data_IF_212389060144
#
_entry.id   IF_212389060144
#
_cell.length_a   1.000
_cell.length_b   1.000
_cell.length_c   1.000
_cell.angle_alpha   90.00
_cell.angle_beta   90.00
_cell.angle_gamma   90.00
#
_symmetry.space_group_name_H-M   'P 1'
#
loop_
_entity.id
_entity.type
_entity.pdbx_description
1 polymer ?
#
# COMPACT_ATOMS: atom_id res chain seq x y z
N UNK A 1 15.90 2.04 -5.27
CA UNK A 1 15.30 2.93 -3.71
C UNK A 1 14.42 2.06 -3.31
N UNK A 2 14.11 1.75 -1.88
CA UNK A 2 13.07 1.25 -1.18
C UNK A 2 12.85 1.98 0.28
N UNK A 3 11.39 2.00 0.24
CA UNK A 3 10.91 2.84 1.55
C UNK A 3 10.52 1.77 2.41
N UNK A 4 11.62 2.02 3.15
CA UNK A 4 11.43 0.79 4.36
C UNK A 4 10.84 1.64 5.88
N UNK A 5 10.27 2.97 5.46
CA UNK A 5 9.62 3.40 6.31
C UNK A 5 8.91 2.61 7.34
N UNK A 6 8.05 3.20 8.60
CA UNK A 6 7.52 2.36 9.07
C UNK A 6 5.85 2.97 8.76
N UNK A 7 5.63 4.26 8.58
CA UNK A 7 4.84 4.99 8.77
C UNK A 7 4.46 6.40 7.98
N UNK A 8 5.56 6.69 6.98
CA UNK A 8 5.67 7.60 6.16
C UNK A 8 5.93 7.71 4.59
N UNK A 9 5.14 7.66 4.08
CA UNK A 9 5.10 8.09 2.16
C UNK A 9 6.12 8.99 2.12
N UNK A 10 6.81 9.34 1.50
CA UNK A 10 8.03 10.06 1.68
C UNK A 10 8.24 10.63 -0.11
N UNK A 11 8.28 11.81 -0.46
CA UNK A 11 8.87 12.60 -1.70
C UNK A 11 10.35 12.67 -1.31
N UNK A 12 11.09 11.94 -2.13
CA UNK A 12 12.60 12.06 -2.51
C UNK A 12 13.11 12.81 -4.00
N UNK A 13 13.98 13.05 -4.05
CA UNK A 13 15.01 14.37 -4.69
C UNK A 13 16.42 14.13 -4.64
N UNK A 14 16.93 15.02 -6.08
CA UNK A 14 18.55 15.26 -6.48
C UNK A 14 18.15 16.77 -6.24
N UNK A 15 19.31 17.35 -5.92
CA UNK A 15 19.64 18.29 -5.94
C UNK A 15 20.51 18.45 -7.34
N UNK A 16 19.85 19.51 -8.70
CA UNK A 16 20.22 19.65 -9.70
C UNK A 16 19.50 18.43 -10.82
N UNK A 17 19.53 17.68 -10.25
CA UNK A 17 19.46 16.16 -10.79
C UNK A 17 18.26 15.60 -11.39
N UNK A 18 17.69 15.03 -12.33
CA UNK A 18 16.22 14.15 -12.91
C UNK A 18 17.04 12.85 -12.43
N UNK A 19 15.86 11.74 -12.44
CA UNK A 19 15.87 10.80 -11.93
C UNK A 19 14.67 9.93 -13.35
N UNK A 20 15.43 8.91 -13.70
CA UNK A 20 14.69 8.02 -15.00
C UNK A 20 14.24 6.77 -13.72
N UNK A 21 13.24 6.72 -13.75
CA UNK A 21 12.30 5.70 -13.11
C UNK A 21 12.04 4.57 -13.82
N UNK A 22 12.54 3.29 -14.47
CA UNK A 22 12.75 2.32 -15.10
C UNK A 22 12.24 1.27 -14.52
N UNK A 23 11.96 1.09 -13.43
CA UNK A 23 11.40 -0.37 -12.48
C UNK A 23 10.54 -0.49 -11.08
N UNK A 24 9.33 -0.84 -10.95
CA UNK A 24 8.85 -0.28 -9.57
C UNK A 24 8.57 -1.97 -9.22
N UNK A 25 8.37 -1.87 -7.84
CA UNK A 25 8.32 -2.96 -7.37
C UNK A 25 8.74 -4.37 -7.78
N UNK A 26 9.94 -4.92 -8.57
CA UNK A 26 10.84 -5.66 -8.90
C UNK A 26 9.95 -5.78 -10.75
N UNK A 27 9.68 -4.91 -11.32
CA UNK A 27 8.88 -4.86 -12.49
C UNK A 27 9.21 -4.00 -13.39
N UNK A 28 9.72 -3.89 -15.00
CA UNK A 28 9.83 -2.95 -15.58
C UNK A 28 8.90 -1.84 -15.84
N UNK A 29 9.24 -0.02 -15.76
CA UNK A 29 8.12 0.71 -15.85
C UNK A 29 8.53 1.43 -17.77
N UNK A 30 7.59 2.03 -17.87
CA UNK A 30 8.19 2.57 -18.97
C UNK A 30 8.94 3.51 -18.68
N UNK A 31 10.43 4.41 -19.06
CA UNK A 31 10.91 5.14 -18.26
C UNK A 31 9.90 6.79 -18.27
N UNK A 32 10.44 7.24 -16.76
CA UNK A 32 9.83 8.26 -16.74
C UNK A 32 10.58 9.20 -16.33
N UNK A 33 11.34 10.27 -16.71
CA UNK A 33 12.07 11.62 -16.05
C UNK A 33 10.73 12.66 -14.85
N UNK A 34 11.57 12.07 -13.98
CA UNK A 34 10.95 13.15 -12.77
C UNK A 34 11.92 13.79 -12.38
N UNK A 35 11.74 14.95 -11.29
CA UNK A 35 12.58 15.76 -10.98
C UNK A 35 12.60 15.77 -9.39
N UNK A 36 11.23 14.94 -8.69
CA UNK A 36 11.13 14.46 -7.48
C UNK A 36 10.29 13.48 -8.09
N UNK A 37 10.56 11.83 -6.72
CA UNK A 37 9.57 10.94 -6.47
C UNK A 37 8.82 10.64 -5.34
N UNK A 38 7.48 10.07 -5.69
CA UNK A 38 6.85 9.48 -4.27
C UNK A 38 6.69 8.26 -4.03
N UNK A 39 7.35 7.71 -2.66
CA UNK A 39 7.06 6.32 -2.39
C UNK A 39 6.61 6.09 -1.66
N UNK A 40 5.83 4.96 -1.24
CA UNK A 40 5.19 4.22 0.03
C UNK A 40 5.90 3.14 0.58
N UNK A 41 5.87 3.18 1.81
CA UNK A 41 6.00 2.10 2.95
C UNK A 41 5.82 0.78 1.98
N UNK A 42 7.10 -0.26 2.03
CA UNK A 42 7.06 -2.12 1.21
C UNK A 42 7.05 -1.37 -0.54
N UNK A 43 6.96 -0.23 -1.10
CA UNK A 43 7.07 0.11 -2.52
C UNK A 43 9.02 -0.17 -2.87
N UNK A 44 9.22 -0.54 -3.93
CA UNK A 44 10.72 -0.07 -4.02
C UNK A 44 10.59 0.27 -6.14
N UNK A 45 11.61 1.16 -5.78
CA UNK A 45 11.76 1.75 -7.39
C UNK A 45 13.28 1.80 -7.66
N UNK A 46 13.61 1.59 -9.09
CA UNK A 46 14.63 1.60 -9.57
C UNK A 46 14.79 2.97 -10.29
N UNK A 47 15.91 3.58 -10.46
CA UNK A 47 16.19 4.44 -10.57
C UNK A 47 17.92 4.85 -11.78
N UNK A 48 17.83 5.57 -12.55
CA UNK A 48 19.09 6.12 -13.35
C UNK A 48 19.09 7.69 -13.03
N UNK A 49 20.47 7.76 -12.45
CA UNK A 49 20.66 8.87 -12.26
C UNK A 49 21.74 9.64 -13.28
N UNK A 50 21.90 10.71 -14.15
CA UNK A 50 22.77 10.45 -15.10
C UNK A 50 23.74 11.69 -13.82
N UNK A 51 25.07 11.74 -13.91
CA UNK A 51 25.93 12.32 -13.32
C UNK A 51 26.47 13.35 -13.67
N UNK A 52 25.74 14.54 -14.44
CA UNK A 52 25.85 14.83 -15.73
C UNK A 52 26.50 16.91 -14.96
N UNK A 53 26.46 16.58 -13.86
CA UNK A 53 26.57 17.70 -13.46
C UNK A 53 27.95 18.43 -13.00
N UNK A 54 28.59 20.00 -12.28
CA UNK A 54 29.88 20.15 -12.17
C UNK A 54 30.55 19.60 -10.63
N UNK A 55 31.62 18.45 -11.36
CA UNK A 55 31.95 17.37 -10.96
C UNK A 55 32.70 18.06 -9.40
N UNK A 56 32.78 19.45 -9.05
CA UNK A 56 33.56 20.10 -8.21
C UNK A 56 32.25 20.72 -7.26
N UNK A 57 31.35 20.37 -7.54
CA UNK A 57 30.13 20.86 -6.84
C UNK A 57 29.66 19.51 -5.79
N UNK A 58 28.76 19.68 -4.84
CA UNK A 58 28.14 18.76 -3.82
C UNK A 58 26.28 18.87 -3.80
N UNK A 59 26.10 17.72 -4.01
CA UNK A 59 24.24 17.73 -4.06
C UNK A 59 23.53 17.38 -3.23
N UNK A 60 22.89 17.70 -2.41
CA UNK A 60 21.75 17.17 -1.82
C UNK A 60 20.89 16.55 -2.09
N UNK A 61 20.85 14.84 -1.70
CA UNK A 61 19.95 14.03 -2.20
C UNK A 61 19.21 14.10 -0.57
N UNK A 62 17.46 14.53 -0.76
CA UNK A 62 16.52 14.79 0.21
C UNK A 62 15.34 13.70 0.22
N UNK A 63 14.96 13.74 1.40
CA UNK A 63 13.39 12.91 1.34
C UNK A 63 12.76 13.69 2.56
N UNK A 64 11.26 13.86 2.78
CA UNK A 64 10.59 14.45 3.42
C UNK A 64 9.15 13.76 3.53
N UNK A 65 8.45 13.34 4.20
CA UNK A 65 7.44 13.33 4.31
C UNK A 65 6.19 13.32 3.48
N UNK A 66 5.35 12.62 2.63
CA UNK A 66 4.13 13.62 2.09
C UNK A 66 3.05 12.75 3.26
N UNK A 67 1.58 13.68 3.72
CA UNK A 67 0.84 13.44 4.46
C UNK A 67 -0.16 14.61 4.45
N UNK A 68 -1.29 13.45 4.05
CA UNK A 68 -2.72 14.16 3.75
C UNK A 68 -3.35 14.59 4.53
N UNK A 69 -3.22 14.47 5.67
CA UNK A 69 -3.93 14.86 7.13
C UNK A 69 -3.60 16.08 7.86
N UNK A 70 -3.61 16.89 8.14
CA UNK A 70 -2.78 18.08 8.57
C UNK A 70 -3.14 17.86 10.06
N UNK A 71 -4.49 17.46 10.45
CA UNK A 71 -4.72 17.35 11.68
C UNK A 71 -4.08 16.75 12.60
N UNK A 72 -3.67 15.44 12.08
CA UNK A 72 -2.53 14.51 13.04
C UNK A 72 -0.97 14.55 13.23
N UNK A 73 -0.18 14.67 14.06
CA UNK A 73 1.08 15.36 13.93
C UNK A 73 1.82 14.15 13.39
N UNK A 74 2.70 14.10 12.72
CA UNK A 74 3.63 13.64 12.26
C UNK A 74 5.47 13.80 12.54
N UNK A 75 6.38 13.49 12.32
CA UNK A 75 7.49 13.70 11.89
C UNK A 75 8.07 14.19 10.53
N UNK A 76 8.07 15.72 10.59
CA UNK A 76 8.03 16.35 9.26
C UNK A 76 9.65 16.79 9.15
N UNK A 77 10.51 16.28 9.57
CA UNK A 77 11.69 16.67 9.84
C UNK A 77 12.47 15.98 8.00
N UNK A 78 13.12 16.78 7.15
CA UNK A 78 13.94 16.30 6.27
C UNK A 78 15.07 15.56 5.82
N UNK A 79 15.24 13.69 6.15
CA UNK A 79 16.26 13.94 5.92
C UNK A 79 17.41 14.32 5.01
N UNK A 80 18.63 14.10 4.87
CA UNK A 80 19.53 14.19 3.41
C UNK A 80 20.62 12.95 3.58
N UNK A 81 20.56 13.05 2.44
CA UNK A 81 22.30 12.38 2.15
C UNK A 81 22.77 12.87 1.23
N UNK A 82 24.19 12.60 0.74
CA UNK A 82 25.44 13.92 -0.52
C UNK A 82 25.69 12.93 -1.05
N UNK A 83 25.34 13.30 -2.42
CA UNK A 83 26.38 13.24 -4.13
C UNK A 83 27.13 13.68 -3.82
N UNK A 84 28.35 13.27 -3.92
CA UNK A 84 29.74 13.48 -5.04
C UNK A 84 30.20 12.92 -5.58
N UNK A 85 30.54 13.99 -6.36
CA UNK A 85 31.50 13.11 -7.63
C UNK A 85 33.32 13.42 -7.05
N UNK A 86 33.41 11.88 -7.63
CA UNK A 86 34.61 12.24 -7.48
C UNK A 86 35.74 12.19 -8.89
N UNK A 87 36.42 13.50 -8.28
CA UNK A 87 37.28 14.09 -9.85
C UNK A 87 38.74 14.13 -8.93
N UNK A 88 39.73 13.60 -9.77
CA UNK A 88 41.22 13.68 -9.64
C UNK A 88 41.96 14.95 -9.64
N UNK A 89 41.00 16.21 -10.34
CA UNK A 89 41.53 17.27 -9.77
C UNK A 89 40.87 18.04 -9.07
N UNK A 90 40.74 17.25 -7.61
CA UNK A 90 40.91 18.22 -6.70
C UNK A 90 41.76 19.35 -6.05
N UNK A 91 41.92 20.38 -6.76
CA UNK A 91 42.40 21.30 -6.65
C UNK A 91 41.82 22.11 -5.05
N UNK A 92 42.19 22.37 -3.93
CA UNK A 92 41.85 22.50 -2.11
C UNK A 92 40.92 23.93 -2.24
N UNK A 93 40.48 24.21 -3.46
CA UNK A 93 39.14 25.27 -2.89
C UNK A 93 38.23 25.12 -3.81
N UNK A 94 36.66 24.62 -2.93
CA UNK A 94 35.57 25.04 -3.67
C UNK A 94 34.42 25.61 -2.99
N UNK A 95 34.25 26.55 -2.43
CA UNK A 95 33.36 27.20 -1.98
C UNK A 95 32.04 25.77 -2.25
N UNK A 96 31.99 25.33 -1.17
CA UNK A 96 30.60 23.96 -1.70
C UNK A 96 29.27 25.17 -1.97
N UNK A 97 28.61 24.93 -3.13
CA UNK A 97 27.15 25.46 -3.14
C UNK A 97 26.57 24.38 -3.22
N UNK A 98 26.28 23.77 -1.56
CA UNK A 98 25.24 23.19 -1.28
C UNK A 98 23.95 23.08 -1.57
N UNK A 99 23.39 22.45 -2.54
CA UNK A 99 22.11 23.14 -2.96
C UNK A 99 21.10 22.11 -2.57
N UNK A 100 19.87 22.70 -1.62
CA UNK A 100 18.87 21.72 -1.51
C UNK A 100 18.16 21.61 -2.73
N UNK A 101 17.27 20.05 -2.86
CA UNK A 101 16.70 19.71 -3.99
C UNK A 101 15.46 20.60 -4.03
N UNK A 102 14.56 20.62 -4.39
CA UNK A 102 13.15 21.31 -4.47
C UNK A 102 12.44 19.72 -4.49
N UNK A 103 11.82 20.02 -3.15
CA UNK A 103 10.66 18.72 -2.71
C UNK A 103 9.51 19.87 -2.66
N UNK A 104 8.38 18.86 -3.35
CA UNK A 104 6.75 19.28 -3.06
C UNK A 104 6.41 19.36 -1.72
N UNK A 105 5.46 20.39 -1.16
CA UNK A 105 5.20 20.41 -0.12
C UNK A 105 4.78 19.50 1.00
N UNK A 106 4.91 19.15 1.98
CA UNK A 106 4.48 17.80 2.85
C UNK A 106 2.64 17.08 2.50
N UNK A 107 1.79 18.05 2.22
CA UNK A 107 0.57 17.96 1.77
C UNK A 107 -0.09 17.86 0.81
N UNK A 108 1.38 17.76 -0.54
CA UNK A 108 0.78 18.73 -1.81
C UNK A 108 -0.12 17.28 -2.42
N UNK A 109 -0.92 16.78 -2.25
CA UNK A 109 -1.47 15.45 -2.62
C UNK A 109 -1.73 15.78 -4.23
N UNK A 110 -1.94 16.74 -5.18
CA UNK A 110 -1.83 16.79 -6.42
C UNK A 110 -0.12 15.63 -7.09
N UNK A 111 0.86 16.41 -6.20
CA UNK A 111 2.30 15.96 -6.59
C UNK A 111 2.53 14.73 -6.48
N UNK A 112 1.61 13.53 -5.08
CA UNK A 112 1.86 12.52 -4.62
C UNK A 112 1.15 11.79 -5.76
N UNK A 113 0.23 11.92 -6.23
CA UNK A 113 -0.81 11.22 -6.80
C UNK A 113 -0.59 11.46 -8.36
N UNK A 114 -0.22 12.36 -8.94
CA UNK A 114 0.46 12.74 -10.28
C UNK A 114 1.60 11.95 -10.39
N UNK A 115 2.81 11.68 -9.36
CA UNK A 115 3.90 10.69 -9.70
C UNK A 115 3.12 8.87 -9.72
N UNK A 116 2.64 8.73 -8.23
CA UNK A 116 1.72 7.33 -8.38
C UNK A 116 1.41 7.06 -9.64
N UNK A 117 0.34 7.89 -10.55
CA UNK A 117 -0.16 7.82 -11.69
C UNK A 117 0.38 7.97 -12.77
N UNK A 118 1.86 8.33 -12.96
CA UNK A 118 2.28 8.18 -14.01
C UNK A 118 3.48 7.34 -14.40
N UNK A 119 2.88 6.13 -13.35
CA UNK A 119 3.93 4.80 -13.31
C UNK A 119 2.73 3.66 -14.72
N UNK A 120 3.44 3.61 -15.63
CA UNK A 120 3.04 2.31 -16.49
C UNK A 120 3.69 1.22 -16.48
N UNK A 121 3.12 0.19 -16.88
CA UNK A 121 4.38 -1.09 -17.18
C UNK A 121 5.09 -0.94 -18.76
N UNK A 122 6.29 -1.19 -18.73
CA UNK A 122 6.90 -1.18 -20.34
C UNK A 122 6.18 -2.17 -20.80
N UNK A 123 6.35 -3.50 -20.24
CA UNK A 123 5.09 -4.81 -21.23
C UNK A 123 3.85 -4.92 -20.76
N UNK A 124 2.87 -5.19 -21.59
CA UNK A 124 1.48 -5.39 -21.26
C UNK A 124 1.31 -6.50 -20.86
N UNK A 125 1.52 -7.05 -19.93
CA UNK A 125 1.12 -8.24 -19.48
C UNK A 125 -0.14 -8.56 -19.66
N UNK A 126 -0.50 -10.12 -19.11
CA UNK A 126 -1.97 -10.32 -19.42
C UNK A 126 -3.00 -9.63 -18.44
N UNK A 127 -3.58 -8.62 -18.93
CA UNK A 127 -4.56 -7.97 -17.52
C UNK A 127 -5.76 -8.39 -17.48
N UNK A 128 -5.75 -8.89 -16.73
CA UNK A 128 -7.22 -9.99 -17.19
C UNK A 128 -8.42 -9.14 -17.48
N UNK A 129 -9.45 -9.40 -18.28
CA UNK A 129 -10.04 -8.37 -18.69
C UNK A 129 -11.70 -9.26 -18.35
N UNK A 130 -11.91 -10.25 -17.94
CA UNK A 130 -12.68 -11.04 -17.58
C UNK A 130 -12.91 -11.13 -16.49
N UNK A 131 -13.53 -10.51 -15.30
CA UNK A 131 -13.35 -10.61 -13.83
C UNK A 131 -14.43 -11.76 -13.26
N UNK A 132 -13.95 -12.69 -13.08
CA UNK A 132 -14.48 -13.77 -12.20
C UNK A 132 -15.08 -13.66 -11.14
N UNK A 133 -14.29 -12.73 -10.15
CA UNK A 133 -14.63 -12.59 -8.79
C UNK A 133 -14.36 -11.23 -8.76
N UNK A 134 -15.27 -10.14 -8.19
CA UNK A 134 -15.06 -8.55 -7.57
C UNK A 134 -15.06 -8.64 -6.12
N UNK A 135 -14.48 -7.97 -5.08
CA UNK A 135 -14.39 -7.81 -4.36
C UNK A 135 -14.46 -6.26 -3.63
N UNK A 136 -15.00 -5.37 -3.18
CA UNK A 136 -15.07 -3.98 -2.87
C UNK A 136 -14.74 -3.87 -1.04
N UNK A 137 -13.36 -3.43 -1.09
CA UNK A 137 -12.99 -3.20 0.11
C UNK A 137 -13.02 -1.95 1.16
N UNK A 138 -13.93 -1.51 1.89
CA UNK A 138 -13.19 -0.34 2.52
C UNK A 138 -11.89 -0.31 3.24
N UNK A 139 -11.43 1.02 3.32
CA UNK A 139 -10.06 0.69 4.56
C UNK A 139 -10.10 1.91 5.58
N UNK A 140 -9.94 1.53 6.42
CA UNK A 140 -10.87 2.73 7.37
C UNK A 140 -9.45 2.66 8.99
N UNK A 141 -9.42 3.94 9.22
CA UNK A 141 -9.29 4.17 10.86
C UNK A 141 -10.41 4.17 11.77
N UNK A 142 -10.23 3.37 12.50
CA UNK A 142 -11.60 2.93 13.72
C UNK A 142 -11.01 3.33 14.88
N UNK A 143 -12.63 3.08 15.76
CA UNK A 143 -12.04 3.56 17.48
C UNK A 143 -13.01 2.34 17.79
N UNK A 144 -11.95 1.67 19.13
CA UNK A 144 -12.80 0.99 20.01
C UNK A 144 -12.73 1.64 21.54
N UNK A 145 -14.13 1.48 21.79
CA UNK A 145 -13.81 1.63 23.19
C UNK A 145 -13.72 1.18 24.32
N UNK A 146 -13.15 1.73 24.79
CA UNK A 146 -12.16 1.84 26.05
C UNK A 146 -13.34 1.62 27.71
N UNK A 147 -13.66 1.00 28.56
CA UNK A 147 -14.22 1.17 29.97
C UNK A 147 -13.49 2.70 30.59
N UNK A 148 -14.60 3.25 31.05
CA UNK A 148 -14.83 4.25 31.52
C UNK A 148 -13.56 5.49 30.84
N UNK A 149 -13.80 5.78 29.50
CA UNK A 149 -12.85 6.65 28.84
C UNK A 149 -11.25 6.45 28.97
N UNK A 150 -10.78 5.15 29.47
CA UNK A 150 -9.31 4.83 30.11
C UNK A 150 -8.23 5.14 28.75
N UNK A 151 -8.50 5.31 27.85
CA UNK A 151 -7.28 5.32 26.44
C UNK A 151 -7.33 7.04 25.75
N UNK A 152 -6.07 6.85 25.66
CA UNK A 152 -5.12 7.72 25.14
C UNK A 152 -6.30 8.27 23.59
N UNK A 153 -6.91 7.87 22.90
CA UNK A 153 -7.04 8.13 21.31
C UNK A 153 -8.47 8.68 22.03
N UNK A 154 -8.71 9.19 20.50
CA UNK A 154 -9.92 10.39 20.34
C UNK A 154 -11.21 10.06 21.31
N UNK A 155 -11.65 11.15 22.08
CA UNK A 155 -12.59 10.43 23.06
C UNK A 155 -12.36 9.34 24.54
N UNK A 156 -10.98 9.39 24.50
CA UNK A 156 -10.45 8.28 25.51
C UNK A 156 -10.91 6.80 24.68
N UNK A 157 -10.96 5.93 23.86
CA UNK A 157 -11.09 5.41 22.86
C UNK A 157 -9.92 4.78 22.69
N UNK A 158 -9.79 3.39 21.91
CA UNK A 158 -8.54 2.85 21.32
C UNK A 158 -8.32 3.15 20.30
N UNK A 159 -7.16 3.40 19.15
CA UNK A 159 -7.08 3.21 17.99
C UNK A 159 -7.15 2.24 17.34
N UNK A 160 -7.71 1.78 16.31
CA UNK A 160 -8.05 0.38 15.00
C UNK A 160 -7.47 0.75 14.10
N UNK A 161 -8.53 0.29 13.11
CA UNK A 161 -8.08 0.11 12.05
C UNK A 161 -9.22 -1.29 11.04
N UNK A 162 -9.60 -0.95 10.16
CA UNK A 162 -10.71 -2.20 9.36
C UNK A 162 -10.55 -2.37 7.81
N UNK A 163 -10.62 -3.58 7.47
CA UNK A 163 -11.28 -4.09 6.21
C UNK A 163 -12.46 -4.21 6.11
N UNK A 164 -13.64 -3.70 4.89
CA UNK A 164 -14.82 -3.99 5.01
C UNK A 164 -15.60 -4.16 6.84
N UNK A 165 -15.29 -2.82 7.86
CA UNK A 165 -15.60 -2.70 8.93
C UNK A 165 -15.04 -4.23 10.12
N UNK A 166 -14.14 -4.66 9.44
CA UNK A 166 -13.52 -6.02 10.25
C UNK A 166 -12.36 -5.93 10.64
N UNK A 167 -11.85 -5.41 12.08
CA UNK A 167 -10.73 -5.08 12.79
C UNK A 167 -9.74 -6.41 12.71
N UNK A 168 -9.16 -6.49 12.02
CA UNK A 168 -8.83 -7.94 12.45
C UNK A 168 -7.49 -8.48 13.35
N UNK A 169 -8.42 -9.87 13.94
CA UNK A 169 -7.13 -10.60 15.44
C UNK A 169 -6.38 -11.02 15.25
N UNK A 170 -5.14 -11.14 15.19
CA UNK A 170 -3.99 -12.38 14.59
C UNK A 170 -4.57 -13.60 15.79
N UNK A 171 -4.42 -14.79 15.28
CA UNK A 171 -4.56 -15.95 16.16
C UNK A 171 -3.47 -15.77 16.99
N UNK A 172 -3.82 -16.10 18.36
CA UNK A 172 -2.37 -16.53 19.25
C UNK A 172 -2.12 -17.34 19.32
N UNK A 173 -2.62 -18.94 19.14
CA UNK A 173 -2.33 -20.02 19.18
C UNK A 173 -1.81 -21.13 18.25
N UNK A 174 -2.31 -20.44 17.26
CA UNK A 174 -2.03 -21.83 15.70
C UNK A 174 -2.18 -20.20 14.63
N UNK A 175 -1.46 -20.38 14.00
CA UNK A 175 -1.05 -19.78 12.73
C UNK A 175 -2.29 -20.16 11.77
N UNK A 176 -2.58 -19.19 10.65
CA UNK A 176 -3.89 -19.71 9.65
C UNK A 176 -3.35 -20.32 8.69
N UNK A 177 -1.79 -20.51 8.35
CA UNK A 177 -1.07 -21.61 7.64
C UNK A 177 -1.39 -23.27 7.81
N UNK A 178 -1.00 -23.31 8.59
CA UNK A 178 -0.78 -24.33 9.74
C UNK A 178 -2.46 -25.00 10.67
N UNK A 179 -3.52 -23.74 10.48
CA UNK A 179 -4.78 -24.14 10.54
C UNK A 179 -5.61 -24.70 9.62
N UNK A 180 -4.86 -24.03 8.51
CA UNK A 180 -5.81 -24.32 6.91
C UNK A 180 -5.23 -25.90 6.39
N UNK A 181 -3.54 -25.79 6.56
CA UNK A 181 -2.85 -27.22 6.02
C UNK A 181 -3.70 -28.79 6.75
N UNK A 182 -3.78 -28.57 8.17
CA UNK A 182 -4.24 -29.50 8.93
C UNK A 182 -5.79 -29.25 9.50
N UNK A 183 -6.16 -28.37 8.74
CA UNK A 183 -7.75 -28.42 8.89
C UNK A 183 -8.42 -28.39 9.78
N UNK A 184 -7.81 -27.92 11.32
CA UNK A 184 -7.57 -27.22 12.36
C UNK A 184 -8.75 -26.25 12.47
N UNK A 185 -9.85 -26.33 13.59
CA UNK A 185 -11.36 -26.03 13.55
C UNK A 185 -11.40 -24.70 14.65
N UNK A 186 -11.90 -23.91 14.28
CA UNK A 186 -11.66 -22.23 15.00
C UNK A 186 -11.16 -21.67 15.48
N UNK A 187 -9.88 -21.94 14.11
CA UNK A 187 -8.74 -20.52 14.32
C UNK A 187 -9.28 -19.04 13.44
N UNK A 188 -9.73 -19.44 12.57
CA UNK A 188 -10.51 -18.41 11.27
C UNK A 188 -11.46 -18.63 10.98
N UNK A 189 -12.92 -17.99 10.80
CA UNK A 189 -13.69 -17.59 9.75
C UNK A 189 -13.63 -17.56 8.52
N UNK A 190 -14.20 -18.04 7.94
CA UNK A 190 -14.33 -17.95 5.81
C UNK A 190 -15.06 -16.89 5.44
N UNK A 191 -15.74 -16.04 6.32
CA UNK A 191 -16.89 -14.70 5.91
C UNK A 191 -16.24 -13.73 5.62
N UNK A 192 -15.09 -13.26 5.24
CA UNK A 192 -14.78 -11.50 5.34
C UNK A 192 -15.77 -11.46 3.69
N UNK A 193 -16.67 -10.55 3.91
CA UNK A 193 -17.56 -9.67 3.16
C UNK A 193 -16.85 -9.12 2.27
N UNK A 194 -17.62 -9.76 0.30
CA UNK A 194 -17.03 -8.77 -0.58
C UNK A 194 -17.18 -7.89 -0.82
N UNK A 195 -18.24 -7.50 -0.36
CA UNK A 195 -18.93 -5.82 -0.22
C UNK A 195 -18.77 -5.18 1.13
N UNK A 196 -18.41 -3.53 1.55
CA UNK A 196 -18.99 -3.05 2.61
C UNK A 196 -20.27 -3.59 3.51
N UNK A 197 -20.21 -4.13 4.67
CA UNK A 197 -21.74 -4.60 5.20
C UNK A 197 -22.39 -3.71 4.96
N UNK A 198 -22.17 -2.12 4.99
CA UNK A 198 -22.75 -1.06 5.24
C UNK A 198 -22.48 -0.06 4.37
N UNK A 199 -23.12 0.49 3.52
CA UNK A 199 -22.93 1.42 2.33
C UNK A 199 -23.20 2.77 2.87
N UNK A 200 -22.10 3.59 2.61
CA UNK A 200 -22.48 5.00 3.16
C UNK A 200 -21.92 6.00 2.16
N UNK A 201 -21.63 7.46 2.20
CA UNK A 201 -20.68 8.07 1.25
C UNK A 201 -19.26 7.83 2.28
N UNK A 202 -18.67 6.85 1.31
CA UNK A 202 -17.39 6.64 2.83
C UNK A 202 -16.06 7.73 2.58
N UNK A 203 -16.32 8.95 1.69
CA UNK A 203 -15.31 10.50 1.12
C UNK A 203 -16.30 11.30 2.03
N UNK A 204 -17.20 11.75 2.85
CA UNK A 204 -18.11 12.52 3.24
C UNK A 204 -17.07 13.35 4.06
N UNK A 205 -16.77 14.91 4.78
CA UNK A 205 -16.43 15.56 5.57
C UNK A 205 -17.05 15.18 7.17
N UNK A 206 -18.17 15.25 7.17
CA UNK A 206 -18.73 14.43 8.44
C UNK A 206 -19.03 13.14 8.46
N UNK A 207 -18.66 12.06 9.15
CA UNK A 207 -18.85 11.29 9.59
C UNK A 207 -19.66 10.66 10.69
N UNK A 208 -21.06 9.82 10.55
CA UNK A 208 -21.71 9.20 12.04
C UNK A 208 -20.65 8.67 12.98
N UNK A 209 -20.47 9.30 14.20
CA UNK A 209 -19.79 8.40 15.17
C UNK A 209 -20.28 6.91 15.14
N UNK A 210 -21.13 6.32 14.60
CA UNK A 210 -21.44 4.61 15.28
C UNK A 210 -20.32 4.00 13.80
N UNK A 211 -20.40 4.86 12.83
CA UNK A 211 -19.36 4.01 11.84
C UNK A 211 -17.68 3.88 11.95
N UNK A 212 -17.56 4.17 13.48
CA UNK A 212 -16.10 4.40 13.44
C UNK A 212 -15.57 2.90 14.72
N UNK A 213 -16.94 2.32 15.19
CA UNK A 213 -16.36 1.16 15.94
C UNK A 213 -16.33 0.03 14.74
N UNK A 214 -15.49 -0.76 14.60
CA UNK A 214 -15.16 -1.80 13.78
C UNK A 214 -15.53 -2.86 14.72
N UNK A 215 -16.09 -3.88 13.84
CA UNK A 215 -16.08 -5.57 14.33
C UNK A 215 -15.24 -6.54 14.68
N UNK A 216 -14.45 -6.88 16.07
CA UNK A 216 -13.03 -7.48 16.17
C UNK A 216 -13.33 -9.25 15.52
N UNK A 217 -12.60 -10.08 14.58
CA UNK A 217 -12.69 -11.21 13.84
C UNK A 217 -11.70 -11.36 13.35
N UNK A 218 -11.48 -12.74 13.39
CA UNK A 218 -10.61 -13.25 12.09
C UNK A 218 -11.33 -14.02 11.02
N UNK A 219 -11.55 -13.04 10.14
CA UNK A 219 -11.87 -14.16 8.66
C UNK A 219 -11.32 -13.84 8.04
N UNK A 220 -11.09 -14.83 7.10
CA UNK A 220 -10.61 -15.06 5.74
C UNK A 220 -11.00 -14.89 4.58
N UNK A 221 -10.31 -14.61 3.01
CA UNK A 221 -11.32 -15.01 1.90
C UNK A 221 -10.90 -16.17 0.95
N UNK A 222 -11.55 -17.22 0.70
CA UNK A 222 -11.05 -18.07 0.33
C UNK A 222 -11.63 -18.07 -1.33
N UNK A 223 -10.13 -17.98 -1.96
CA UNK A 223 -10.30 -17.83 -3.51
C UNK A 223 -10.38 -19.13 -4.77
N UNK A 224 -10.94 -19.52 -5.42
CA UNK A 224 -10.22 -21.21 -6.12
C UNK A 224 -9.11 -20.04 -7.01
N UNK A 225 -8.78 -21.47 -6.98
CA UNK A 225 -7.10 -21.20 -7.79
C UNK A 225 -7.49 -21.18 -9.73
N UNK A 226 -6.94 -20.04 -10.30
CA UNK A 226 -6.97 -19.39 -11.71
C UNK A 226 -8.43 -18.42 -11.25
N UNK A 227 -9.12 -18.25 -10.56
CA UNK A 227 -10.19 -17.09 -10.64
C UNK A 227 -9.03 -15.70 -10.79
N UNK A 228 -9.47 -14.94 -11.44
CA UNK A 228 -9.27 -13.75 -11.74
C UNK A 228 -10.06 -13.13 -10.89
N UNK A 229 -9.36 -12.03 -9.93
CA UNK A 229 -9.84 -11.29 -9.33
C UNK A 229 -9.56 -9.56 -9.36
N UNK A 230 -10.93 -8.70 -9.13
CA UNK A 230 -10.48 -7.30 -8.76
C UNK A 230 -10.70 -7.11 -7.44
N UNK A 231 -10.11 -6.75 -6.82
CA UNK A 231 -10.58 -5.96 -5.85
C UNK A 231 -10.40 -4.31 -5.51
N UNK A 232 -11.26 -3.70 -5.34
CA UNK A 232 -11.42 -2.07 -5.05
C UNK A 232 -11.25 -1.98 -3.64
N UNK A 233 -10.07 -1.24 -3.54
CA UNK A 233 -9.51 -0.78 -1.91
C UNK A 233 -10.17 1.14 -2.04
N UNK A 234 -11.56 1.10 -1.37
CA UNK A 234 -12.19 2.49 -1.03
C UNK A 234 -11.72 3.06 0.16
N UNK A 235 -10.60 3.96 0.66
CA UNK A 235 -10.52 5.00 1.51
C UNK A 235 -12.16 5.49 2.11
N UNK A 236 -11.71 5.73 3.41
CA UNK A 236 -13.16 6.09 4.23
C UNK A 236 -12.28 7.81 4.66
N UNK A 237 -13.52 8.56 4.78
CA UNK A 237 -13.04 9.48 5.78
C UNK A 237 -13.13 9.49 7.74
N UNK A 238 -13.05 8.31 7.83
CA UNK A 238 -13.58 8.19 9.21
C UNK A 238 -12.38 8.27 9.97
N UNK A 239 -12.79 9.15 11.41
CA UNK A 239 -11.63 9.02 12.62
C UNK A 239 -10.85 10.06 11.68
N UNK A 240 -10.88 11.66 12.84
CA UNK A 240 -10.14 12.87 12.35
C UNK A 240 -10.21 12.66 10.41
N UNK A 241 -10.99 12.62 9.72
CA UNK A 241 -10.97 12.75 8.42
C UNK A 241 -9.98 11.27 7.58
N UNK A 242 -9.73 10.54 8.48
CA UNK A 242 -8.68 9.05 7.93
C UNK A 242 -7.57 9.86 7.35
N UNK A 243 -6.12 8.78 6.71
CA UNK A 243 -5.90 9.08 5.83
C UNK A 243 -5.20 7.90 4.47
N UNK A 244 -4.21 8.34 4.40
CA UNK A 244 -3.88 7.42 2.71
C UNK A 244 -3.47 6.01 3.58
N UNK A 245 -3.38 5.07 3.04
CA UNK A 245 -3.26 3.97 3.07
C UNK A 245 -2.48 2.55 1.43
N UNK A 246 -0.81 2.51 2.04
CA UNK A 246 0.16 1.87 0.82
C UNK A 246 -0.61 0.46 1.14
N UNK A 247 -1.73 -0.01 0.41
CA UNK A 247 -2.37 -1.88 0.48
C UNK A 247 -1.16 -2.77 0.05
N UNK A 248 -0.55 -3.97 0.54
CA UNK A 248 0.67 -4.45 0.28
C UNK A 248 -0.43 -5.76 0.43
N UNK A 249 -0.04 -7.17 -1.12
CA UNK A 249 -0.40 -8.18 -1.25
C UNK A 249 0.81 -8.89 -1.33
N UNK A 250 0.68 -10.19 0.18
CA UNK A 250 2.11 -11.05 -0.49
C UNK A 250 1.47 -12.07 -1.38
N UNK A 251 2.36 -13.09 -1.77
CA UNK A 251 2.17 -13.88 -3.01
C UNK A 251 2.09 -13.50 -4.25
N UNK A 252 1.54 -12.25 -4.30
CA UNK A 252 1.29 -11.68 -5.77
C UNK A 252 1.71 -10.82 -6.13
N UNK A 253 1.70 -10.17 -7.27
CA UNK A 253 1.98 -8.78 -7.77
C UNK A 253 0.63 -8.86 -8.90
N UNK A 254 -0.21 -7.73 -8.64
CA UNK A 254 -1.35 -7.18 -9.43
C UNK A 254 -1.55 -5.97 -10.40
N UNK A 255 -2.10 -5.67 -11.49
CA UNK A 255 -2.35 -4.69 -12.07
C UNK A 255 -3.20 -3.68 -11.32
N UNK A 256 -2.49 -2.34 -11.56
CA UNK A 256 -3.04 -1.48 -10.44
C UNK A 256 -4.39 -0.59 -11.65
N UNK A 257 -5.42 -1.33 -12.39
CA UNK A 257 -5.96 -0.46 -12.99
C UNK A 257 -6.48 0.50 -13.54
N UNK A 258 -7.18 1.12 -11.96
CA UNK A 258 -7.59 2.58 -12.30
C UNK A 258 -7.13 2.99 -10.34
N UNK A 259 -7.34 4.28 -10.19
CA UNK A 259 -7.08 5.21 -9.10
C UNK A 259 -8.11 6.28 -9.25
N UNK A 260 -9.17 6.75 -7.94
CA UNK A 260 -9.65 7.72 -8.42
C UNK A 260 -10.44 8.77 -7.09
N UNK A 261 -10.71 9.55 -6.76
CA UNK A 261 -10.70 10.32 -5.69
C UNK A 261 -12.68 10.04 -5.51
N UNK A 262 -13.11 10.05 -4.25
CA UNK A 262 -14.33 10.18 -4.09
C UNK A 262 -14.76 9.06 -3.78
N UNK A 263 -15.89 8.57 -3.73
CA UNK A 263 -16.73 7.31 -3.64
C UNK A 263 -16.56 6.25 -5.38
N UNK A 264 -15.96 5.37 -4.99
CA UNK A 264 -15.93 4.23 -6.01
C UNK A 264 -17.37 4.50 -6.77
N UNK A 265 -17.60 4.60 -8.02
CA UNK A 265 -18.94 4.14 -8.99
C UNK A 265 -18.47 2.62 -9.71
N UNK A 266 -19.42 1.37 -9.51
CA UNK A 266 -19.20 0.20 -9.75
C UNK A 266 -19.41 0.42 -11.29
N UNK A 267 -20.56 1.47 -11.97
CA UNK A 267 -20.88 1.40 -13.43
C UNK A 267 -20.04 2.50 -14.12
N UNK A 268 -19.33 3.48 -13.44
CA UNK A 268 -18.59 3.94 -14.32
C UNK A 268 -17.41 4.35 -14.64
N UNK A 269 -16.25 4.17 -13.29
CA UNK A 269 -15.30 3.74 -13.34
C UNK A 269 -14.50 2.52 -13.60
N UNK A 270 -14.96 1.88 -14.00
CA UNK A 270 -14.60 0.34 -14.77
C UNK A 270 -14.04 1.21 -16.42
N UNK A 271 -14.99 2.09 -17.25
CA UNK A 271 -14.73 2.54 -18.43
C UNK A 271 -13.34 3.36 -18.37
N UNK A 272 -12.74 3.80 -17.52
CA UNK A 272 -11.63 4.56 -17.05
C UNK A 272 -10.49 3.95 -17.00
N UNK A 273 -10.44 2.40 -16.89
CA UNK A 273 -9.44 1.60 -16.66
C UNK A 273 -8.25 1.70 -17.36
N UNK A 274 -6.72 1.82 -16.82
CA UNK A 274 -5.98 1.51 -17.97
C UNK A 274 -5.73 -0.21 -18.32
N UNK A 275 -6.85 -1.03 -19.18
CA UNK A 275 -6.21 -2.49 -19.19
C UNK A 275 -5.19 -2.35 -20.29
N UNK A 276 -4.22 -1.54 -21.01
CA UNK A 276 -3.34 -2.02 -21.78
C UNK A 276 -2.07 -2.05 -21.60
N UNK A 277 -1.63 -1.03 -20.20
CA UNK A 277 -0.35 -1.14 -20.23
C UNK A 277 -0.14 -0.20 -17.83
N UNK A 278 -1.51 -1.31 -16.88
CA UNK A 278 -1.35 -0.70 -16.18
C UNK A 278 -0.22 -1.47 -15.10
N UNK A 279 0.29 -0.20 -14.64
CA UNK A 279 1.81 -0.67 -13.65
C UNK A 279 1.27 -2.03 -13.07
N UNK A 280 2.41 -2.99 -12.62
CA UNK A 280 1.81 -4.19 -12.02
C UNK A 280 3.47 -4.52 -10.90
N UNK A 281 2.42 -4.07 -9.60
CA UNK A 281 3.17 -4.02 -8.61
C UNK A 281 2.71 -5.00 -7.60
N UNK A 282 3.55 -4.69 -5.95
CA UNK A 282 2.87 -5.73 -5.02
C UNK A 282 2.60 -4.35 -3.85
N UNK A 283 2.27 -3.14 -3.98
CA UNK A 283 1.85 -2.19 -3.27
C UNK A 283 1.09 -1.29 -4.22
N UNK A 284 -0.10 -0.96 -3.10
CA UNK A 284 -0.30 0.53 -4.16
C UNK A 284 -0.73 1.19 -2.62
N UNK A 285 -1.22 2.51 -3.13
CA UNK A 285 -1.50 3.74 -2.67
C UNK A 285 -3.03 3.96 -2.93
N UNK A 286 -3.58 3.75 -1.44
CA UNK A 286 -5.10 4.04 -1.44
C UNK A 286 -5.05 5.88 -1.20
N UNK A 287 -6.17 6.28 -1.74
CA UNK A 287 -6.09 7.91 -1.38
C UNK A 287 -6.79 7.64 0.01
N UNK A 288 -6.88 8.36 1.39
CA UNK A 288 -7.78 8.69 2.12
C UNK A 288 -9.08 8.96 1.18
N UNK A 289 -9.57 9.72 0.92
CA UNK A 289 -10.79 10.17 0.33
C UNK A 289 -10.43 9.46 -1.17
N UNK A 290 -10.15 8.43 -1.65
CA UNK A 290 -10.90 7.89 -2.78
C UNK A 290 -10.37 6.61 -2.98
N UNK A 291 -10.30 5.90 -3.73
CA UNK A 291 -10.17 4.40 -4.40
C UNK A 291 -9.20 3.91 -5.15
N UNK A 292 -8.33 2.94 -5.19
CA UNK A 292 -7.73 1.76 -6.29
C UNK A 292 -8.48 0.55 -6.50
N UNK A 293 -8.63 0.62 -7.75
CA UNK A 293 -9.02 -0.73 -8.30
C UNK A 293 -7.47 -1.74 -8.78
N UNK A 294 -7.07 -3.12 -8.25
CA UNK A 294 -6.04 -4.06 -8.65
C UNK A 294 -6.65 -4.82 -9.59
N UNK A 295 -6.43 -5.92 -10.05
CA UNK A 295 -6.57 -7.08 -10.98
C UNK A 295 -5.12 -8.34 -10.64
N UNK A 296 -5.61 -9.34 -10.38
CA UNK A 296 -4.57 -10.37 -10.53
C UNK A 296 -4.95 -11.66 -10.97
N UNK A 297 -4.40 -12.99 -10.97
CA UNK A 297 -5.25 -14.28 -10.79
C UNK A 297 -4.75 -14.97 -9.84
N UNK A 298 -5.50 -15.20 -9.17
CA UNK A 298 -5.19 -16.51 -7.76
C UNK A 298 -4.71 -17.82 -7.99
N UNK A 299 -3.38 -17.60 -8.66
CA UNK A 299 -3.00 -18.77 -9.84
C UNK A 299 -1.50 -19.36 -8.23
N UNK A 300 -1.47 -18.89 -7.43
CA UNK A 300 -0.48 -19.53 -6.88
C UNK A 300 -1.12 -19.80 -5.31
N UNK A 301 -1.31 -21.05 -5.06
CA UNK A 301 -2.08 -22.09 -3.62
C UNK A 301 -1.41 -21.57 -2.32
N UNK A 302 -1.85 -21.10 -1.68
CA UNK A 302 -1.38 -20.51 0.00
C UNK A 302 -2.12 -19.79 0.50
N UNK A 303 -1.67 -19.12 1.59
CA UNK A 303 -2.22 -18.62 2.24
C UNK A 303 -1.43 -16.96 2.57
N UNK A 304 -2.37 -16.47 2.19
CA UNK A 304 -1.43 -14.92 1.15
C UNK A 304 -1.99 -13.64 2.20
N UNK A 305 -1.46 -12.85 2.70
CA UNK A 305 -1.98 -11.58 3.80
C UNK A 305 -2.19 -10.67 2.57
N UNK A 306 -2.89 -9.95 2.94
CA UNK A 306 -3.25 -8.25 2.52
C UNK A 306 -3.35 -7.30 3.58
N UNK A 307 -2.64 -6.51 3.72
CA UNK A 307 -2.64 -5.28 4.79
C UNK A 307 -1.80 -3.80 4.29
N UNK A 308 -2.32 -3.20 4.91
CA UNK A 308 -1.82 -1.78 4.93
C UNK A 308 -0.39 -1.95 5.43
N UNK A 309 0.57 -1.44 5.09
CA UNK A 309 2.18 -1.10 5.11
C UNK A 309 2.46 -0.02 6.06
N UNK A 310 1.27 0.85 6.41
CA UNK A 310 1.80 1.22 8.40
C UNK A 310 1.57 0.16 8.71
N UNK A 311 2.44 -0.10 9.64
CA UNK A 311 3.30 -0.84 10.91
C UNK A 311 2.02 -0.67 12.00
N UNK A 312 1.59 0.76 12.01
CA UNK A 312 0.64 1.28 13.04
C UNK A 312 -0.48 0.30 12.49
N UNK A 313 -1.16 0.58 11.70
CA UNK A 313 -2.52 0.21 11.22
C UNK A 313 -2.39 -1.35 10.62
N UNK A 314 -1.48 -2.14 10.22
CA UNK A 314 -1.32 -3.90 10.27
C UNK A 314 -1.37 -3.82 11.70
N UNK A 315 -1.33 -2.98 12.79
CA UNK A 315 -1.08 -3.99 14.16
C UNK A 315 -2.56 -4.08 14.77
N UNK A 316 -3.23 -2.53 13.98
CA UNK A 316 -4.68 -2.22 14.25
C UNK A 316 -5.87 -2.88 13.98
N UNK A 317 -4.94 -3.55 12.54
CA UNK A 317 -6.23 -4.68 12.22
C UNK A 317 -6.38 -4.63 10.96
N UNK A 318 -6.07 -3.92 10.19
CA UNK A 318 -6.11 -3.46 8.80
C UNK A 318 -5.29 -3.95 7.93
N UNK A 319 -6.10 -5.39 7.66
CA UNK A 319 -5.89 -6.67 6.92
C UNK A 319 -6.74 -7.67 6.47
N UNK A 320 -6.82 -8.52 5.64
CA UNK A 320 -7.49 -9.89 5.31
C UNK A 320 -6.30 -10.68 5.46
N UNK A 321 -6.94 -11.86 5.34
CA UNK A 321 -5.91 -13.14 4.31
C UNK A 321 -6.76 -13.89 3.51
N UNK A 322 -6.16 -14.01 2.26
CA UNK A 322 -6.46 -14.64 1.29
C UNK A 322 -5.83 -16.06 1.50
N UNK A 323 -6.93 -17.36 1.01
CA UNK A 323 -6.53 -18.30 1.03
C UNK A 323 -6.67 -18.68 -0.35
N UNK A 324 -5.99 -19.12 -1.08
CA UNK A 324 -5.69 -19.87 -2.45
C UNK A 324 -6.11 -21.25 -2.76
N UNK A 325 -7.11 -22.12 -2.95
CA UNK A 325 -7.21 -23.18 -3.04
C UNK A 325 -6.41 -24.04 -3.70
N UNK A 326 -5.68 -25.06 -3.71
CA UNK A 326 -5.53 -25.95 -4.62
C UNK A 326 -5.77 -25.81 -6.11
N UNK A 327 -5.38 -26.12 -7.09
CA UNK A 327 -5.88 -26.17 -8.34
C UNK A 327 -5.51 -27.77 -8.62
N UNK A 328 -5.86 -28.11 -9.93
CA UNK A 328 -5.79 -29.58 -10.44
C UNK A 328 -4.75 -30.23 -10.84
N UNK A 329 -4.29 -29.13 -10.93
CA UNK A 329 -2.19 -29.63 -11.66
C UNK A 329 -1.38 -30.19 -10.71
N UNK A 330 -0.82 -31.25 -10.27
CA UNK A 330 0.44 -31.41 -9.24
C UNK A 330 1.25 -29.79 -9.16
N UNK A 331 1.40 -29.18 -10.12
CA UNK A 331 1.94 -28.02 -9.53
C UNK A 331 1.10 -26.46 -8.80
N UNK A 332 0.24 -26.32 -8.98
CA UNK A 332 -0.98 -26.40 -8.34
C UNK A 332 -1.62 -26.73 -6.97
N UNK A 333 -0.50 -26.77 -6.12
CA UNK A 333 -0.86 -27.39 -5.14
C UNK A 333 0.21 -26.51 -4.08
N UNK A 334 -0.60 -26.27 -2.64
CA UNK A 334 0.51 -26.16 -1.64
C UNK A 334 2.00 -26.98 -1.34
N UNK A 335 2.79 -26.29 -0.97
CA UNK A 335 4.01 -27.55 -0.43
C UNK A 335 4.01 -28.07 0.87
N UNK A 336 4.08 -29.15 0.93
CA UNK A 336 4.09 -29.61 2.39
C UNK A 336 4.99 -28.52 3.11
N UNK A 337 4.51 -28.59 4.49
CA UNK A 337 5.43 -27.71 5.66
C UNK A 337 7.05 -28.44 6.07
N UNK A 338 8.26 -27.88 6.30
CA UNK A 338 9.07 -27.54 6.51
C UNK A 338 9.07 -28.45 7.90
N UNK A 339 9.73 -29.42 7.91
CA UNK A 339 10.06 -30.33 9.47
C UNK A 339 10.51 -29.48 10.26
N UNK A 340 10.86 -28.11 10.25
CA UNK A 340 11.66 -27.18 10.83
C UNK A 340 10.80 -26.10 11.50
N UNK A 341 9.65 -26.31 10.65
CA UNK A 341 8.39 -24.73 10.94
C UNK A 341 8.44 -24.78 12.44
N UNK A 342 8.76 -23.21 13.36
CA UNK A 342 8.75 -23.28 14.14
C UNK A 342 7.17 -23.18 15.06
N UNK A 343 7.55 -23.72 16.10
CA UNK A 343 5.45 -24.40 17.17
C UNK A 343 5.19 -22.70 17.32
N UNK A 344 3.58 -23.04 17.38
CA UNK A 344 2.99 -21.94 18.06
C UNK A 344 2.69 -22.79 19.37
N UNK A 345 2.61 -21.57 20.46
CA UNK A 345 2.71 -21.72 21.89
C UNK A 345 1.45 -20.99 22.45
#
# INVERSE_FOLDING_TARGET
MVNAAMNLILFFAIAKHNLTVVAADGHYTKPINATYITISPGQTLDLLLHADQNPKSTYYMAARAYHSNLNISFNNSTTIGILCYNSSSKTKTSSSSKRYPNLPYYNDTSAAFAFFTNITSLYSGQVPVKISRRIISTVSINLLMCPNNSCEGPNGSRLAASMNNISFVTPSHVDILKAYYYHIKGVYGTRFPEFPPLVFNFTADDQPLFLQTPRLATEVKILKFGESVEIVLQGTSLVGGGIDHPMHLHGFSFYMVGVGFGNYNVTEAPSNYNLKDPPYKNTATVPRNGWVAIRFIADNPGVWFMHCHFDRHLTWGMKVVFIVKNGRGLNQQILPPPPDLPPCY
#
